data_IF_438372896912
#
_entry.id   IF_438372896912
#
_cell.length_a   1.000
_cell.length_b   1.000
_cell.length_c   1.000
_cell.angle_alpha   90.00
_cell.angle_beta   90.00
_cell.angle_gamma   90.00
#
_symmetry.space_group_name_H-M   'P 1'
#
loop_
_entity.id
_entity.type
_entity.pdbx_description
1 polymer ?
#
# COMPACT_ATOMS: atom_id res chain seq x y z
N UNK A 1 -2.80 -11.75 14.62
CA UNK A 1 -1.88 -11.46 14.72
C UNK A 1 -1.64 -10.03 14.13
N UNK A 2 -1.13 -9.08 15.04
CA UNK A 2 -0.94 -7.83 14.48
C UNK A 2 -0.04 -7.46 13.27
N UNK A 3 0.03 -6.68 12.33
CA UNK A 3 1.01 -6.67 11.13
C UNK A 3 1.94 -5.98 11.71
N UNK A 4 2.88 -6.74 10.89
CA UNK A 4 4.46 -6.22 11.48
C UNK A 4 5.44 -5.28 10.34
N UNK A 5 5.39 -4.39 10.88
CA UNK A 5 6.40 -3.12 10.47
C UNK A 5 7.75 -3.89 9.72
N UNK A 6 8.11 -3.62 8.59
CA UNK A 6 8.89 -3.41 8.10
C UNK A 6 10.79 -3.50 8.17
N UNK A 7 10.61 -2.48 9.21
CA UNK A 7 11.60 -1.72 10.30
C UNK A 7 12.12 -3.12 10.80
N UNK A 8 10.78 -3.47 12.14
CA UNK A 8 10.97 -4.53 13.15
C UNK A 8 11.81 -6.12 12.30
N UNK A 9 11.05 -6.20 10.86
CA UNK A 9 11.82 -7.53 10.39
C UNK A 9 13.07 -6.87 9.70
N UNK A 10 13.14 -6.28 9.41
CA UNK A 10 14.47 -5.87 9.16
C UNK A 10 15.87 -5.72 10.45
N UNK A 11 15.18 -5.48 11.70
CA UNK A 11 16.31 -5.30 12.97
C UNK A 11 16.42 -6.47 13.57
N UNK A 12 15.42 -7.57 13.44
CA UNK A 12 15.82 -8.33 14.20
C UNK A 12 15.82 -9.76 12.53
N UNK A 13 16.52 -9.28 11.57
CA UNK A 13 16.74 -10.87 11.12
C UNK A 13 17.84 -10.76 10.02
N UNK A 14 19.16 -11.78 10.55
CA UNK A 14 20.45 -12.15 9.83
C UNK A 14 19.49 -12.93 8.66
N UNK A 15 18.79 -13.32 8.30
CA UNK A 15 18.44 -14.02 6.72
C UNK A 15 18.05 -13.07 6.19
N UNK A 16 18.34 -13.49 4.85
CA UNK A 16 17.51 -12.24 3.73
C UNK A 16 16.24 -12.49 3.55
N UNK A 17 15.82 -11.18 3.38
CA UNK A 17 14.66 -10.72 3.17
C UNK A 17 14.12 -10.30 1.93
N UNK A 18 13.49 -10.56 1.53
CA UNK A 18 12.77 -10.27 0.20
C UNK A 18 11.56 -10.10 0.45
N UNK A 19 10.63 -9.31 -1.53
CA UNK A 19 9.48 -8.50 -1.08
C UNK A 19 8.90 -8.82 -2.35
N UNK A 20 7.60 -9.13 -2.80
CA UNK A 20 6.73 -8.94 -3.97
C UNK A 20 5.89 -7.39 -4.43
N UNK A 21 5.96 -7.17 -5.53
CA UNK A 21 5.60 -6.04 -5.70
C UNK A 21 4.48 -6.51 -6.52
N UNK A 22 3.25 -6.04 -6.56
CA UNK A 22 2.36 -5.84 -7.43
C UNK A 22 1.37 -4.82 -7.89
N UNK A 23 0.86 -4.46 -8.83
CA UNK A 23 0.08 -3.68 -9.66
C UNK A 23 -1.45 -3.69 -9.43
N UNK A 24 -2.44 -2.44 -8.98
CA UNK A 24 -3.61 -3.03 -8.62
C UNK A 24 -4.25 -3.16 -10.09
N UNK A 25 -5.39 -4.01 -10.58
CA UNK A 25 -5.83 -4.01 -11.40
C UNK A 25 -6.38 -3.54 -11.54
N UNK A 26 -6.97 -3.03 -13.22
CA UNK A 26 -8.55 -2.15 -13.76
C UNK A 26 -9.44 -2.86 -14.25
N UNK A 27 -9.60 -3.85 -13.94
CA UNK A 27 -10.86 -4.78 -14.07
C UNK A 27 -10.96 -5.89 -13.08
N UNK A 28 -12.09 -6.04 -12.85
CA UNK A 28 -12.86 -7.23 -11.67
C UNK A 28 -12.10 -8.79 -11.96
N UNK A 29 -12.38 -9.40 -13.35
CA UNK A 29 -11.71 -10.33 -13.85
C UNK A 29 -9.81 -10.18 -13.54
N UNK A 30 -9.29 -8.86 -13.93
CA UNK A 30 -7.99 -8.71 -13.04
C UNK A 30 -7.79 -9.18 -12.07
N UNK A 31 -8.55 -8.34 -10.86
CA UNK A 31 -8.61 -8.52 -9.37
C UNK A 31 -8.57 -9.68 -8.97
N UNK A 32 -9.33 -10.94 -9.41
CA UNK A 32 -9.64 -12.17 -9.52
C UNK A 32 -8.34 -12.99 -9.56
N UNK A 33 -8.14 -12.91 -10.83
CA UNK A 33 -6.42 -13.78 -11.29
C UNK A 33 -5.35 -13.13 -10.30
N UNK A 34 -5.36 -11.49 -9.79
CA UNK A 34 -4.58 -11.01 -9.06
C UNK A 34 -3.97 -11.26 -7.74
N UNK A 35 -5.45 -11.77 -7.54
CA UNK A 35 -4.98 -12.24 -5.68
C UNK A 35 -4.52 -13.40 -5.77
N UNK A 36 -5.50 -14.69 -6.64
CA UNK A 36 -5.00 -16.09 -6.84
C UNK A 36 -3.77 -16.26 -6.65
N UNK A 37 -3.06 -15.34 -7.69
CA UNK A 37 -1.69 -15.34 -8.10
C UNK A 37 -0.68 -14.73 -6.75
N UNK A 38 -1.47 -13.86 -5.80
CA UNK A 38 -0.77 -13.39 -4.52
C UNK A 38 -0.51 -14.42 -3.73
N UNK A 39 -1.71 -15.21 -3.69
CA UNK A 39 -1.86 -15.98 -2.75
C UNK A 39 -1.38 -17.16 -3.19
N UNK A 40 -0.88 -17.91 -4.34
CA UNK A 40 -0.16 -18.72 -4.43
C UNK A 40 1.24 -18.64 -4.23
N UNK A 41 1.76 -17.31 -4.92
CA UNK A 41 2.97 -16.64 -4.23
C UNK A 41 3.84 -16.73 -3.46
N UNK A 42 2.63 -15.54 -2.29
CA UNK A 42 2.88 -15.49 -1.01
C UNK A 42 2.53 -16.71 -0.53
N UNK A 43 2.38 -18.17 -0.80
CA UNK A 43 2.12 -19.20 0.18
C UNK A 43 3.35 -20.12 -0.28
N UNK A 44 3.49 -20.17 -1.67
CA UNK A 44 4.96 -20.86 -2.34
C UNK A 44 6.52 -20.22 -1.64
N UNK A 45 6.46 -19.03 -1.66
CA UNK A 45 7.60 -17.87 -1.65
C UNK A 45 7.94 -17.49 -0.27
N UNK A 46 6.76 -17.45 0.37
CA UNK A 46 6.97 -16.92 1.96
C UNK A 46 8.19 -15.27 2.24
N UNK A 47 7.50 -14.64 1.21
CA UNK A 47 7.74 -12.95 1.22
C UNK A 47 7.54 -12.23 2.71
N UNK A 48 8.97 -11.84 3.11
CA UNK A 48 8.22 -10.77 4.37
C UNK A 48 7.57 -10.24 4.25
N UNK A 49 7.88 -9.42 3.03
CA UNK A 49 6.27 -8.28 2.57
C UNK A 49 5.83 -8.39 1.53
N UNK A 50 4.69 -7.57 1.32
CA UNK A 50 3.90 -7.69 -0.34
C UNK A 50 3.92 -5.99 -0.22
N UNK A 51 4.76 -5.32 -1.41
CA UNK A 51 4.07 -4.00 -2.03
C UNK A 51 3.34 -4.04 -3.12
N UNK A 52 2.21 -3.26 -2.95
CA UNK A 52 1.05 -2.51 -3.86
C UNK A 52 1.39 -1.44 -4.01
N UNK A 53 1.70 -1.34 -5.64
CA UNK A 53 2.18 0.28 -6.03
C UNK A 53 0.67 1.16 -5.89
N UNK A 54 0.97 2.19 -5.98
CA UNK A 54 -0.33 3.90 -6.50
C UNK A 54 -0.06 3.74 -7.90
N UNK A 55 -1.51 4.26 -8.24
CA UNK A 55 -1.73 3.71 -9.50
C UNK A 55 -1.23 5.25 -9.91
N UNK A 56 -1.12 5.47 -11.18
CA UNK A 56 -0.92 6.61 -11.55
C UNK A 56 -2.66 7.91 -11.53
N UNK A 57 -2.24 9.26 -10.67
CA UNK A 57 -3.72 9.89 -11.38
C UNK A 57 -4.72 9.79 -10.54
N UNK A 58 -4.96 9.09 -9.24
CA UNK A 58 -5.80 9.75 -8.23
C UNK A 58 -7.07 8.66 -8.62
N UNK A 59 -6.98 8.10 -9.55
CA UNK A 59 -8.45 7.09 -10.39
C UNK A 59 -8.48 6.13 -9.79
N UNK A 60 -7.26 5.69 -8.86
CA UNK A 60 -6.58 3.85 -8.70
C UNK A 60 -6.25 3.62 -7.39
N UNK A 61 -6.97 5.00 -6.75
CA UNK A 61 -6.45 4.97 -5.16
C UNK A 61 -7.38 3.96 -4.37
N UNK A 62 -8.61 3.45 -4.54
CA UNK A 62 -9.25 3.25 -4.35
C UNK A 62 -8.86 1.04 -4.42
N UNK A 63 -8.06 0.85 -5.79
CA UNK A 63 -7.84 -0.41 -6.17
C UNK A 63 -6.66 -0.54 -5.39
N UNK A 64 -5.72 0.36 -5.41
CA UNK A 64 -4.42 -0.28 -4.56
C UNK A 64 -5.13 -0.19 -3.31
N UNK A 65 -5.70 0.49 -2.68
CA UNK A 65 -6.14 0.39 -1.15
C UNK A 65 -7.02 -0.83 -1.32
N UNK A 66 -7.94 -1.25 -1.53
CA UNK A 66 -8.40 -2.67 -1.68
C UNK A 66 -7.71 -3.87 -2.03
N UNK A 67 -6.42 -3.86 -3.09
CA UNK A 67 -5.84 -4.91 -3.18
C UNK A 67 -5.32 -5.00 -1.53
N UNK A 68 -4.56 -4.03 -1.43
CA UNK A 68 -3.67 -4.06 0.20
C UNK A 68 -4.28 -4.67 1.34
N UNK A 69 -5.76 -3.99 1.29
CA UNK A 69 -6.54 -4.66 2.79
C UNK A 69 -6.81 -5.69 2.40
N UNK A 70 -7.16 -6.52 1.26
CA UNK A 70 -7.54 -7.93 0.73
C UNK A 70 -6.13 -8.53 1.22
N UNK A 71 -4.75 -8.18 0.42
CA UNK A 71 -3.94 -9.23 0.92
C UNK A 71 -3.53 -9.46 2.77
N UNK A 72 -3.41 -8.04 2.80
CA UNK A 72 -3.05 -7.35 4.55
C UNK A 72 -3.77 -8.27 5.36
N UNK A 73 -5.07 -8.55 5.23
CA UNK A 73 -6.39 -9.64 6.04
C UNK A 73 -6.80 -11.10 5.65
N UNK A 74 -6.22 -11.39 4.25
CA UNK A 74 -5.91 -12.73 4.04
C UNK A 74 -6.89 -13.35 2.92
N UNK A 75 -8.24 -11.92 2.27
CA UNK A 75 -9.32 -12.61 1.60
C UNK A 75 -8.78 -12.29 0.29
N UNK A 76 -8.33 -13.20 -0.22
CA UNK A 76 -8.34 -13.89 -1.87
C UNK A 76 -9.73 -14.03 -2.56
N UNK A 77 -10.95 -14.17 -1.90
CA UNK A 77 -12.09 -14.49 -2.40
C UNK A 77 -12.20 -12.96 -2.92
N UNK A 78 -12.87 -12.71 -4.44
CA UNK A 78 -12.75 -11.38 -5.10
C UNK A 78 -14.50 -11.50 -4.73
N UNK A 79 -15.44 -12.42 -4.59
CA UNK A 79 -16.54 -12.22 -3.95
C UNK A 79 -17.03 -11.95 -2.46
N UNK A 80 -16.41 -11.53 -1.96
CA UNK A 80 -16.19 -11.55 -0.29
C UNK A 80 -15.80 -10.01 -0.17
N UNK A 81 -16.76 -9.37 1.04
CA UNK A 81 -16.63 -8.50 1.25
C UNK A 81 -15.87 -8.23 2.08
N UNK A 82 -14.47 -7.46 1.69
CA UNK A 82 -12.83 -7.14 2.57
C UNK A 82 -13.57 -6.52 3.42
N UNK A 83 -14.37 -5.56 3.49
CA UNK A 83 -14.91 -4.38 4.35
C UNK A 83 -14.69 -4.65 5.95
N UNK A 84 -15.61 -6.23 5.78
CA UNK A 84 -16.04 -7.01 6.75
C UNK A 84 -15.20 -7.39 8.06
N UNK A 85 -13.85 -7.76 7.28
CA UNK A 85 -12.87 -8.80 8.12
C UNK A 85 -12.43 -7.65 9.31
N UNK A 86 -12.22 -8.33 10.56
CA UNK A 86 -11.56 -7.73 11.31
C UNK A 86 -10.84 -8.38 11.94
N UNK A 87 -10.35 -9.16 11.63
CA UNK A 87 -8.96 -10.00 11.86
C UNK A 87 -8.14 -10.54 10.95
N UNK A 88 -6.82 -10.49 10.81
CA UNK A 88 -6.19 -11.42 9.41
C UNK A 88 -6.76 -13.00 9.35
N UNK A 89 -6.76 -13.34 8.57
CA UNK A 89 -7.11 -15.32 8.31
C UNK A 89 -5.19 -15.59 8.17
N UNK A 90 -5.57 -17.14 7.33
CA UNK A 90 -5.06 -17.48 7.17
C UNK A 90 -4.26 -17.33 5.79
N UNK A 91 -3.02 -17.29 5.46
CA UNK A 91 -2.57 -16.50 4.36
C UNK A 91 -2.46 -14.96 3.85
N UNK A 92 -2.90 -14.42 5.49
CA UNK A 92 -2.70 -12.36 5.27
C UNK A 92 -0.96 -12.73 5.52
N UNK A 93 -0.85 -12.04 4.54
CA UNK A 93 0.66 -10.80 4.35
C UNK A 93 0.56 -9.62 4.77
N UNK A 94 1.76 -9.02 5.44
CA UNK A 94 2.12 -7.82 5.74
C UNK A 94 2.27 -7.54 4.66
N UNK A 95 1.63 -5.52 4.23
CA UNK A 95 1.73 -4.76 2.74
C UNK A 95 2.34 -3.56 3.03
N UNK A 96 3.24 -3.41 2.31
CA UNK A 96 3.89 -2.03 2.35
C UNK A 96 2.87 -1.40 0.33
N UNK A 97 2.10 -0.38 1.36
CA UNK A 97 1.86 0.27 0.36
C UNK A 97 2.26 1.74 -0.34
N UNK A 98 2.45 1.24 -1.53
CA UNK A 98 2.99 2.23 -1.66
C UNK A 98 2.11 4.05 -1.50
N UNK A 99 2.25 4.96 -1.65
CA UNK A 99 1.57 6.17 -1.78
C UNK A 99 2.68 7.62 -2.70
N UNK A 100 1.61 8.36 -3.08
CA UNK A 100 2.49 9.51 -3.89
C UNK A 100 2.15 10.83 -3.67
N UNK A 101 2.30 12.07 -3.76
CA UNK A 101 2.00 13.31 -3.54
C UNK A 101 1.57 13.57 -4.71
N UNK A 102 1.52 13.24 -5.87
CA UNK A 102 1.70 13.84 -6.99
C UNK A 102 -0.16 13.19 -7.60
N UNK A 103 -0.81 14.39 -8.43
CA UNK A 103 -1.94 14.11 -8.50
C UNK A 103 -3.02 13.74 -7.34
N UNK A 104 -2.82 13.81 -6.21
CA UNK A 104 -3.42 13.54 -5.09
C UNK A 104 -4.22 14.53 -4.79
N UNK A 105 -5.70 14.74 -4.35
CA UNK A 105 -6.18 15.67 -3.39
C UNK A 105 -5.70 15.42 -1.80
N UNK A 106 -5.71 16.46 -1.32
CA UNK A 106 -4.88 15.70 0.16
C UNK A 106 -6.95 15.48 0.55
N UNK A 107 -7.86 15.65 0.44
CA UNK A 107 -8.98 14.64 1.17
C UNK A 107 -8.78 12.83 0.76
N UNK A 108 -8.69 12.83 -0.49
CA UNK A 108 -8.09 11.38 -0.91
C UNK A 108 -6.94 10.74 -0.07
N UNK A 109 -5.51 11.23 -0.05
CA UNK A 109 -4.68 10.83 1.02
C UNK A 109 -4.97 10.73 2.20
N UNK A 110 -5.61 11.66 3.05
CA UNK A 110 -6.65 11.34 3.85
C UNK A 110 -7.26 10.16 4.64
N UNK A 111 -8.32 9.93 3.59
CA UNK A 111 -9.24 8.89 3.56
C UNK A 111 -8.00 8.02 3.32
N UNK A 112 -7.66 7.80 2.31
CA UNK A 112 -6.63 6.48 2.10
C UNK A 112 -5.63 6.26 3.27
N UNK A 113 -5.04 7.03 4.09
CA UNK A 113 -4.62 6.59 5.30
C UNK A 113 -5.26 5.94 6.54
N UNK A 114 -6.25 6.49 6.28
CA UNK A 114 -7.32 6.56 7.62
C UNK A 114 -7.93 5.01 7.88
N UNK A 115 -8.24 4.17 6.44
CA UNK A 115 -8.32 3.16 6.14
C UNK A 115 -7.66 2.16 6.08
N UNK A 116 -6.30 2.39 5.59
CA UNK A 116 -4.90 1.90 5.83
C UNK A 116 -5.05 1.13 6.99
N UNK A 117 -5.23 2.39 8.30
CA UNK A 117 -5.14 2.09 9.51
C UNK A 117 -6.18 1.24 9.81
N UNK A 118 -7.27 1.89 9.16
CA UNK A 118 -7.93 0.53 9.61
C UNK A 118 -8.50 -0.86 9.48
N UNK A 119 -7.57 -1.38 8.61
CA UNK A 119 -7.35 -2.24 7.72
C UNK A 119 -5.86 -3.34 7.98
N UNK A 120 -4.88 -2.29 9.62
CA UNK A 120 -4.34 -2.79 9.82
C UNK A 120 -2.60 -2.83 8.60
N UNK A 121 -2.89 -1.99 8.21
CA UNK A 121 -1.64 -1.49 7.03
C UNK A 121 -0.60 -0.88 7.76
N UNK A 122 0.46 -0.89 7.98
CA UNK A 122 1.76 -0.47 9.21
C UNK A 122 2.88 -0.04 8.22
N UNK A 123 3.06 -0.28 6.87
CA UNK A 123 3.74 0.16 5.82
C UNK A 123 4.02 0.77 5.12
N UNK A 124 4.05 2.22 4.65
CA UNK A 124 4.42 2.85 3.68
C UNK A 124 5.80 2.96 2.74
N UNK A 125 5.36 2.92 1.38
CA UNK A 125 6.31 3.26 1.01
C UNK A 125 6.34 5.41 0.24
N UNK A 126 6.84 6.35 0.91
CA UNK A 126 6.31 7.35 0.43
C UNK A 126 6.97 7.74 -0.94
N UNK A 127 6.81 8.84 -2.17
CA UNK A 127 7.42 8.59 -3.12
C UNK A 127 6.61 9.75 -3.97
N UNK A 128 7.18 10.52 -4.75
CA UNK A 128 6.83 11.65 -5.15
C UNK A 128 5.41 11.09 -6.39
N UNK A 129 6.14 10.39 -7.23
CA UNK A 129 5.85 9.74 -8.21
C UNK A 129 5.94 10.71 -9.91
N UNK A 130 5.99 10.01 -10.99
CA UNK A 130 5.87 10.59 -12.23
C UNK A 130 5.07 11.69 -12.46
N UNK A 131 5.70 12.58 -13.28
CA UNK A 131 4.65 13.15 -14.10
C UNK A 131 3.78 13.16 -14.91
N UNK A 132 2.90 13.18 -14.91
CA UNK A 132 1.65 12.87 -15.73
C UNK A 132 1.95 12.72 -16.84
N UNK A 133 1.28 11.76 -17.58
CA UNK A 133 1.07 11.47 -18.83
C UNK A 133 0.72 13.05 -19.83
N UNK A 134 1.85 13.79 -20.99
CA UNK A 134 1.75 14.42 -21.44
C UNK A 134 2.51 16.00 -20.65
N UNK A 135 2.42 15.87 -19.69
CA UNK A 135 3.40 16.56 -19.30
C UNK A 135 5.05 16.71 -18.92
N UNK A 136 5.25 17.87 -19.11
CA UNK A 136 7.23 17.39 -19.67
C UNK A 136 7.55 17.93 -18.07
N UNK A 137 7.13 18.66 -17.50
CA UNK A 137 7.67 18.87 -16.05
C UNK A 137 6.42 18.93 -14.64
N UNK A 138 6.95 18.64 -13.78
CA UNK A 138 5.97 17.34 -12.56
C UNK A 138 5.51 18.86 -12.01
N UNK A 139 4.40 19.22 -11.67
CA UNK A 139 3.81 20.11 -10.77
C UNK A 139 2.95 19.59 -9.43
N UNK A 140 3.55 20.17 -8.40
CA UNK A 140 2.23 19.62 -7.42
C UNK A 140 0.81 20.02 -7.41
N UNK A 141 -0.06 19.44 -7.16
CA UNK A 141 -1.40 19.43 -7.06
C UNK A 141 -1.41 20.15 -5.84
N UNK A 142 -0.66 19.85 -4.49
CA UNK A 142 -0.58 20.64 -3.40
C UNK A 142 0.69 21.13 -3.25
N UNK A 143 0.56 22.51 -2.82
CA UNK A 143 1.88 22.87 -2.85
C UNK A 143 2.82 22.69 -1.62
N UNK A 144 2.29 21.76 -0.78
CA UNK A 144 2.37 21.42 0.84
C UNK A 144 3.10 20.14 0.69
N UNK A 145 3.25 19.89 -0.29
CA UNK A 145 3.10 18.24 -0.66
C UNK A 145 3.96 17.98 -2.14
N UNK A 146 5.19 18.61 -2.15
CA UNK A 146 5.88 18.40 -3.52
C UNK A 146 7.08 17.27 -3.77
N UNK A 147 7.41 16.85 -2.61
CA UNK A 147 8.61 15.39 -2.37
C UNK A 147 7.74 14.65 -1.51
N UNK A 148 8.39 13.24 -1.85
CA UNK A 148 8.35 11.90 -0.74
C UNK A 148 8.67 12.78 0.80
N UNK A 149 9.35 13.78 1.29
CA UNK A 149 10.42 14.41 2.21
C UNK A 149 8.35 15.47 2.94
N UNK A 150 8.30 15.85 2.48
CA UNK A 150 6.66 16.45 2.28
C UNK A 150 5.07 15.42 2.77
N UNK A 151 5.38 14.34 2.02
CA UNK A 151 4.70 13.36 2.26
C UNK A 151 4.78 12.89 3.95
N UNK A 152 5.83 12.16 4.09
CA UNK A 152 6.62 11.61 4.99
C UNK A 152 6.08 12.43 6.32
N UNK A 153 6.26 14.02 6.74
CA UNK A 153 5.70 15.17 7.56
C UNK A 153 4.48 14.72 7.58
N UNK A 154 3.55 15.21 6.42
CA UNK A 154 2.65 14.90 6.68
C UNK A 154 2.03 13.80 7.32
N UNK A 155 2.27 12.53 6.78
CA UNK A 155 2.12 11.29 7.95
C UNK A 155 2.03 11.29 8.96
N UNK A 156 3.66 11.56 9.69
CA UNK A 156 3.65 12.20 10.79
C UNK A 156 3.01 12.90 11.93
N UNK A 157 2.56 14.39 11.66
CA UNK A 157 1.82 14.98 11.70
C UNK A 157 0.59 14.61 11.98
N UNK A 158 -0.65 13.47 10.98
CA UNK A 158 -1.44 13.01 11.65
C UNK A 158 -1.75 11.22 12.00
N UNK A 159 -0.38 10.76 11.77
CA UNK A 159 -0.30 9.46 12.44
C UNK A 159 0.45 8.95 13.43
N UNK A 160 1.43 10.22 14.16
CA UNK A 160 2.18 10.05 14.58
C UNK A 160 3.37 9.19 14.25
N UNK A 161 3.80 7.99 14.83
CA UNK A 161 4.75 6.38 14.02
C UNK A 161 3.74 5.23 13.94
N UNK A 162 2.68 5.35 13.80
CA UNK A 162 1.87 4.35 13.49
C UNK A 162 2.16 3.45 12.59
N UNK A 163 2.99 4.24 11.44
CA UNK A 163 3.19 3.73 10.07
C UNK A 163 4.96 3.67 10.23
N UNK A 164 5.43 2.00 9.83
CA UNK A 164 6.88 2.04 9.36
C UNK A 164 7.03 3.10 7.95
N UNK A 165 7.80 4.23 7.54
CA UNK A 165 7.52 4.72 6.23
C UNK A 165 9.22 4.77 5.42
N UNK A 166 9.09 4.12 4.62
CA UNK A 166 10.15 4.01 3.63
C UNK A 166 9.87 5.25 2.27
N UNK A 167 11.28 5.21 1.98
CA UNK A 167 11.23 6.67 0.87
C UNK A 167 11.76 6.42 -0.59
N UNK A 168 11.41 6.37 -1.55
CA UNK A 168 12.21 6.36 -2.89
C UNK A 168 12.08 7.53 -3.61
#
# INVERSE_FOLDING_TARGET
RMAARVDDKLAGNDAYLWSLEFFPPRTALGLANLLARIWRMSTALQPGWVHVTWGTGGSTCHASLELAARVQNGVYDPAEDYTKVTEPRSGACDVCLHLTCTNVERSCLDATLDEAKRFGIRNILALRGDPPRNEEYWVATDQRLQNATDLVKYIRERHGDYFCIGVA
#
